data_IF_908107069516
#
_entry.id   IF_908107069516
#
_cell.length_a   1.000
_cell.length_b   1.000
_cell.length_c   1.000
_cell.angle_alpha   90.00
_cell.angle_beta   90.00
_cell.angle_gamma   90.00
#
_symmetry.space_group_name_H-M   'P 1'
#
loop_
_entity.id
_entity.type
_entity.pdbx_description
1 polymer ?
#
# COMPACT_ATOMS: atom_id res chain seq x y z
N UNK A 1 -1.11 -1.13 -14.58
CA UNK A 1 0.20 0.00 -13.81
C UNK A 1 -0.39 1.43 -13.88
N UNK A 2 -1.59 1.75 -14.12
CA UNK A 2 -2.40 3.30 -14.15
C UNK A 2 -2.30 3.98 -12.79
N UNK A 3 -2.43 3.20 -11.75
CA UNK A 3 -2.12 3.52 -10.34
C UNK A 3 -1.67 3.80 -9.75
N UNK A 4 0.03 3.27 -10.69
CA UNK A 4 1.39 3.67 -9.50
C UNK A 4 1.77 5.05 -10.22
N UNK A 5 2.91 5.85 -9.49
CA UNK A 5 3.09 7.44 -9.78
C UNK A 5 4.62 6.82 -10.02
N UNK A 6 4.98 7.07 -11.43
CA UNK A 6 6.56 7.14 -11.35
C UNK A 6 7.35 8.09 -11.29
N UNK A 7 6.58 9.26 -10.29
CA UNK A 7 7.25 10.53 -10.40
C UNK A 7 8.20 10.59 -9.12
N UNK A 8 6.93 10.08 -8.03
CA UNK A 8 7.23 10.00 -6.49
C UNK A 8 7.25 8.58 -6.23
N UNK A 9 6.78 7.75 -6.66
CA UNK A 9 6.47 6.22 -6.09
C UNK A 9 5.01 6.28 -5.30
N UNK A 10 4.70 4.78 -5.62
CA UNK A 10 3.33 4.78 -4.25
C UNK A 10 2.13 5.00 -5.40
N UNK A 11 0.95 4.27 -5.10
CA UNK A 11 -0.71 4.55 -5.50
C UNK A 11 -0.80 5.53 -5.33
N UNK A 12 -1.36 6.02 -6.38
CA UNK A 12 -2.69 6.94 -6.55
C UNK A 12 -3.81 6.79 -5.93
N UNK A 13 -4.52 7.97 -4.88
CA UNK A 13 -5.55 7.19 -4.43
C UNK A 13 -6.93 6.76 -5.46
N UNK A 14 -7.00 7.87 -6.17
CA UNK A 14 -7.91 7.74 -7.67
C UNK A 14 -7.37 8.31 -8.82
N UNK A 15 -7.82 7.49 -9.99
CA UNK A 15 -7.27 7.81 -11.00
C UNK A 15 -8.27 7.84 -11.92
N UNK A 16 -8.18 8.44 -13.37
CA UNK A 16 -9.29 8.43 -14.48
C UNK A 16 -8.69 7.33 -15.63
N UNK A 17 -9.91 6.71 -15.82
CA UNK A 17 -9.44 5.62 -16.90
C UNK A 17 -9.30 6.36 -18.43
N UNK A 18 -9.65 7.15 -19.22
CA UNK A 18 -9.42 7.89 -20.27
C UNK A 18 -8.90 9.35 -19.66
N UNK A 19 -9.16 10.08 -21.03
CA UNK A 19 -8.91 11.50 -20.92
C UNK A 19 -10.04 12.72 -19.58
N UNK A 20 -9.01 12.87 -18.83
CA UNK A 20 -9.96 13.26 -17.38
C UNK A 20 -8.97 13.53 -16.00
N UNK A 21 -10.02 14.32 -15.27
CA UNK A 21 -9.61 14.55 -13.79
C UNK A 21 -10.38 13.28 -12.87
N UNK A 22 -8.88 12.65 -12.27
CA UNK A 22 -9.98 12.10 -11.34
C UNK A 22 -10.63 12.53 -10.09
N UNK A 23 -12.02 12.71 -10.12
CA UNK A 23 -13.08 13.40 -9.39
C UNK A 23 -13.09 12.44 -7.62
N UNK A 24 -12.06 12.85 -6.86
CA UNK A 24 -11.95 12.36 -5.54
C UNK A 24 -11.06 13.35 -4.70
N UNK A 25 -11.31 13.95 -3.19
CA UNK A 25 -10.99 14.97 -2.55
C UNK A 25 -9.91 15.61 -2.68
N UNK A 26 -8.63 13.78 -2.81
CA UNK A 26 -7.34 13.94 -2.90
C UNK A 26 -6.75 12.68 -4.13
N UNK A 27 -6.70 12.93 -5.21
CA UNK A 27 -7.26 11.83 -5.96
C UNK A 27 -5.37 11.26 -5.98
N UNK A 28 -4.61 12.15 -5.93
CA UNK A 28 -2.79 12.07 -6.07
C UNK A 28 -2.04 11.57 -4.56
N UNK A 29 -2.85 11.81 -3.46
CA UNK A 29 -2.30 11.23 -2.15
C UNK A 29 -2.40 9.67 -1.98
N UNK A 30 -1.58 9.15 -1.24
CA UNK A 30 -1.08 8.30 -0.92
C UNK A 30 -1.51 7.49 0.60
N UNK A 31 -2.48 6.53 0.39
CA UNK A 31 -3.36 6.44 1.65
C UNK A 31 -2.88 4.81 1.64
N UNK A 32 -2.92 4.96 3.13
CA UNK A 32 -2.11 3.51 3.51
C UNK A 32 -2.82 1.94 3.37
N UNK A 33 -4.15 2.11 3.09
CA UNK A 33 -4.77 0.96 2.72
C UNK A 33 -4.57 0.31 1.85
N UNK A 34 -4.85 1.04 0.71
CA UNK A 34 -4.48 0.74 -1.42
C UNK A 34 -2.97 -0.28 -1.38
N UNK A 35 -2.07 0.08 -0.47
CA UNK A 35 -1.15 0.01 -0.32
C UNK A 35 -0.78 -1.47 0.67
N UNK A 36 -1.57 -1.34 1.35
CA UNK A 36 -1.65 -2.67 2.07
C UNK A 36 -2.27 -3.85 1.64
N UNK A 37 -3.20 -3.50 0.84
CA UNK A 37 -4.28 -4.37 0.09
C UNK A 37 -3.11 -5.16 -1.24
N UNK A 38 -2.42 -4.11 -1.86
CA UNK A 38 -1.58 -4.86 -2.77
C UNK A 38 -0.36 -5.65 -2.41
N UNK A 39 0.30 -5.19 -1.52
CA UNK A 39 1.20 -6.00 -0.79
C UNK A 39 0.72 -7.68 -0.55
N UNK A 40 -0.43 -8.28 0.26
CA UNK A 40 -1.24 -8.76 0.36
C UNK A 40 -1.59 -9.46 -1.32
N UNK A 41 -2.20 -8.94 -2.05
CA UNK A 41 -2.58 -9.39 -3.24
C UNK A 41 -1.61 -9.97 -3.76
N UNK A 42 -0.58 -9.17 -4.13
CA UNK A 42 0.84 -9.38 -4.82
C UNK A 42 1.59 -10.60 -4.62
N UNK A 43 1.82 -10.61 -2.98
CA UNK A 43 2.32 -12.03 -2.55
C UNK A 43 1.49 -13.50 -2.04
N UNK A 44 -0.06 -13.64 -2.74
CA UNK A 44 -0.42 -14.10 -2.77
C UNK A 44 -0.66 -14.29 -4.48
N UNK A 45 -0.70 -13.49 -5.22
CA UNK A 45 -0.71 -13.96 -6.56
C UNK A 45 0.65 -14.91 -6.94
N UNK A 46 1.78 -14.00 -6.63
CA UNK A 46 2.81 -15.09 -6.10
C UNK A 46 3.20 -16.69 -5.88
N UNK A 47 2.71 -16.31 -4.74
CA UNK A 47 2.24 -17.78 -4.20
C UNK A 47 1.48 -18.37 -5.16
N UNK A 48 0.67 -18.20 -5.70
CA UNK A 48 -0.10 -19.32 -6.63
C UNK A 48 0.51 -19.21 -7.92
N UNK A 49 0.78 -18.54 -8.58
CA UNK A 49 1.45 -18.92 -9.48
C UNK A 49 2.76 -18.74 -10.16
N UNK A 50 3.93 -18.42 -9.03
CA UNK A 50 4.94 -18.14 -9.37
C UNK A 50 5.55 -16.98 -10.17
N UNK A 51 5.11 -16.49 -10.51
CA UNK A 51 5.40 -15.62 -11.46
C UNK A 51 5.71 -14.41 -11.53
N UNK A 52 7.38 -14.04 -11.68
CA UNK A 52 8.42 -13.13 -11.42
C UNK A 52 7.45 -11.84 -11.45
N UNK A 53 6.44 -11.37 -12.58
CA UNK A 53 6.06 -9.59 -12.44
C UNK A 53 5.18 -9.88 -11.20
N UNK A 54 4.64 -11.02 -10.38
CA UNK A 54 4.01 -10.02 -9.40
C UNK A 54 5.07 -10.15 -7.67
N UNK A 55 6.48 -10.94 -8.01
CA UNK A 55 7.00 -10.55 -7.07
C UNK A 55 7.35 -8.84 -7.48
N UNK A 56 7.98 -8.60 -8.84
CA UNK A 56 8.81 -7.24 -9.21
C UNK A 56 7.95 -6.41 -8.23
N UNK A 57 6.54 -6.73 -8.23
CA UNK A 57 5.76 -5.30 -8.05
C UNK A 57 5.16 -5.52 -6.71
N UNK A 58 5.49 -6.79 -6.16
CA UNK A 58 5.41 -6.75 -4.26
C UNK A 58 6.66 -6.21 -3.70
N UNK A 59 7.88 -5.87 -4.22
CA UNK A 59 9.52 -5.39 -4.01
C UNK A 59 8.71 -4.15 -3.92
N UNK A 60 8.14 -3.60 -5.01
CA UNK A 60 7.91 -2.67 -5.55
C UNK A 60 6.91 -1.40 -4.71
N UNK A 61 5.93 -2.35 -4.24
CA UNK A 61 4.87 -1.47 -3.31
C UNK A 61 5.47 -1.96 -1.96
N UNK A 62 6.40 -3.02 -1.85
CA UNK A 62 6.72 -3.11 0.01
C UNK A 62 7.79 -1.94 0.27
N UNK A 63 8.71 -1.41 -0.86
CA UNK A 63 9.28 -0.42 -0.72
C UNK A 63 8.94 0.77 -0.26
N UNK A 64 8.19 1.00 -1.04
CA UNK A 64 7.73 2.05 -1.07
C UNK A 64 6.90 2.52 0.32
N UNK A 65 6.60 1.06 0.21
CA UNK A 65 5.41 0.98 1.71
C UNK A 65 6.15 1.61 2.86
N UNK A 66 7.00 0.65 3.10
CA UNK A 66 7.76 0.76 4.16
C UNK A 66 8.81 1.76 4.67
N UNK A 67 9.22 2.67 3.79
CA UNK A 67 9.68 3.46 3.47
C UNK A 67 8.83 4.98 4.23
N UNK A 68 7.50 5.21 3.85
CA UNK A 68 7.10 6.31 3.63
C UNK A 68 5.96 6.26 4.89
N UNK A 69 5.30 5.42 5.25
CA UNK A 69 4.12 4.64 6.27
C UNK A 69 4.20 4.85 7.38
N UNK A 70 5.10 3.90 7.72
CA UNK A 70 6.09 3.97 9.37
C UNK A 70 6.02 5.14 10.48
N UNK A 71 4.99 5.39 10.99
CA UNK A 71 4.85 6.54 11.81
C UNK A 71 5.83 5.91 13.28
N UNK A 72 7.03 5.88 13.41
CA UNK A 72 7.70 5.37 14.59
C UNK A 72 7.95 5.85 16.09
N UNK A 73 6.82 7.06 16.16
CA UNK A 73 6.37 8.09 17.23
C UNK A 73 5.54 7.19 18.18
N UNK A 74 4.20 6.65 17.22
CA UNK A 74 3.07 5.91 17.43
C UNK A 74 3.10 4.68 17.41
N UNK A 75 4.09 3.42 16.38
CA UNK A 75 3.83 2.51 16.36
C UNK A 75 3.14 1.89 15.58
N UNK A 76 2.40 2.97 14.32
CA UNK A 76 1.82 2.72 13.26
C UNK A 76 2.12 3.28 12.06
N UNK A 77 1.04 2.89 11.10
CA UNK A 77 1.32 3.60 9.74
C UNK A 77 0.79 4.76 10.10
N UNK A 78 1.50 6.14 9.46
CA UNK A 78 0.59 7.38 9.11
C UNK A 78 -1.05 7.07 7.93
N UNK A 79 -1.94 7.65 7.77
CA UNK A 79 -3.10 7.31 7.58
C UNK A 79 -2.94 8.34 6.08
N UNK A 80 -2.28 9.46 5.97
CA UNK A 80 -2.66 10.26 4.38
C UNK A 80 -0.75 10.63 4.05
N UNK A 81 -0.42 9.94 3.12
CA UNK A 81 0.45 11.32 3.04
C UNK A 81 -0.08 12.05 1.65
N UNK A 82 0.73 13.06 1.31
CA UNK A 82 0.71 13.63 0.04
C UNK A 82 1.36 12.80 -0.84
N UNK A 83 1.39 13.67 -2.05
CA UNK A 83 1.74 13.24 -2.96
C UNK A 83 3.39 11.84 -3.61
N UNK A 84 4.10 13.40 -2.73
CA UNK A 84 5.63 13.46 -2.74
C UNK A 84 5.96 12.33 -1.08
N UNK A 85 4.61 11.56 -0.73
CA UNK A 85 4.93 10.92 -0.17
C UNK A 85 5.24 11.24 1.78
N UNK A 86 5.13 12.38 1.99
CA UNK A 86 5.48 13.56 3.37
C UNK A 86 3.93 13.05 3.76
N UNK A 87 3.82 12.67 5.40
CA UNK A 87 3.06 13.11 5.76
C UNK A 87 2.51 13.99 6.13
N UNK A 88 0.52 13.71 6.14
CA UNK A 88 -0.24 15.03 5.80
C UNK A 88 -1.28 14.82 6.91
N UNK A 89 -1.44 16.25 7.39
CA UNK A 89 -3.01 16.47 8.36
C UNK A 89 -4.13 15.52 7.18
N UNK A 90 -5.37 15.55 8.90
CA UNK A 90 -5.45 15.49 10.14
C UNK A 90 -4.67 13.99 10.87
N UNK A 91 -3.88 14.00 11.65
CA UNK A 91 -3.75 12.95 12.83
C UNK A 91 -4.54 12.60 13.45
N UNK A 92 -5.62 11.72 13.12
CA UNK A 92 -6.61 10.96 13.73
C UNK A 92 -7.81 11.67 14.19
N UNK A 93 -7.69 12.83 14.31
CA UNK A 93 -8.89 13.46 15.32
C UNK A 93 -9.92 13.54 14.54
N UNK A 94 -9.91 13.47 12.75
CA UNK A 94 -11.46 14.01 12.42
C UNK A 94 -12.02 12.85 11.35
N UNK A 95 -11.09 11.84 11.45
CA UNK A 95 -11.52 10.40 11.04
C UNK A 95 -11.46 9.67 11.81
N UNK A 96 -13.07 8.94 12.13
CA UNK A 96 -13.39 7.42 12.82
C UNK A 96 -12.66 6.35 12.57
N UNK A 97 -12.09 6.61 10.87
CA UNK A 97 -11.53 4.84 10.58
C UNK A 97 -9.86 5.24 9.91
N UNK A 98 -9.09 5.06 11.55
CA UNK A 98 -8.30 4.07 11.02
C UNK A 98 -8.17 2.89 12.13
N UNK A 99 -9.17 1.78 11.47
CA UNK A 99 -9.18 0.40 12.17
C UNK A 99 -7.88 0.16 12.12
N UNK A 100 -7.39 -0.92 13.12
CA UNK A 100 -6.49 -1.39 13.00
C UNK A 100 -6.67 -2.89 12.75
N UNK A 101 -6.92 -2.98 11.11
CA UNK A 101 -7.85 -3.83 10.41
C UNK A 101 -6.33 -3.96 9.21
N UNK A 102 -6.50 -2.88 8.27
CA UNK A 102 -5.64 -3.02 7.00
C UNK A 102 -4.43 -3.25 7.34
N UNK A 103 -3.54 -2.99 8.35
CA UNK A 103 -1.96 -2.67 8.38
C UNK A 103 -2.05 -4.60 9.11
N UNK A 104 -2.95 -4.27 10.64
CA UNK A 104 -2.37 -6.14 10.96
C UNK A 104 -2.91 -7.00 10.44
N UNK A 105 -4.26 -7.00 9.70
CA UNK A 105 -4.18 -8.17 8.31
C UNK A 105 -3.14 -8.47 7.35
N UNK A 106 -3.12 -7.63 6.80
CA UNK A 106 -1.76 -7.71 5.78
C UNK A 106 -0.58 -8.59 6.23
N UNK A 107 -0.04 -7.71 7.14
CA UNK A 107 1.14 -8.58 7.86
C UNK A 107 0.98 -9.89 8.10
N UNK A 108 -0.32 -10.13 9.30
CA UNK A 108 0.01 -11.50 9.53
C UNK A 108 -0.92 -12.38 8.09
N UNK A 109 -1.28 -12.15 6.90
CA UNK A 109 -1.17 -12.95 5.85
C UNK A 109 0.01 -12.80 5.28
N UNK A 110 0.12 -11.85 5.47
CA UNK A 110 1.59 -12.02 4.52
C UNK A 110 2.98 -13.03 5.47
N UNK A 111 3.28 -12.88 6.38
CA UNK A 111 3.38 -13.86 7.10
C UNK A 111 3.13 -15.46 7.11
N UNK A 112 1.83 -15.46 7.10
CA UNK A 112 1.52 -17.18 6.53
C UNK A 112 1.36 -17.38 5.62
N UNK A 113 1.81 -16.47 4.69
CA UNK A 113 1.94 -16.81 3.01
C UNK A 113 3.34 -17.24 2.47
N UNK A 114 4.46 -16.47 2.98
CA UNK A 114 5.58 -16.38 3.81
C UNK A 114 6.13 -17.75 4.01
N UNK A 115 5.70 -18.07 5.08
CA UNK A 115 6.19 -19.20 5.74
C UNK A 115 5.67 -20.66 5.00
N UNK A 116 4.68 -21.02 4.71
CA UNK A 116 3.99 -21.90 3.48
C UNK A 116 5.18 -21.61 2.16
N UNK A 117 5.80 -20.49 1.77
CA UNK A 117 6.33 -20.54 0.47
C UNK A 117 7.81 -21.00 1.03
N UNK A 118 8.09 -21.03 2.47
CA UNK A 118 9.72 -21.11 2.91
C UNK A 118 9.65 -22.71 2.83
N UNK A 119 8.70 -23.38 3.68
CA UNK A 119 8.17 -24.89 3.85
C UNK A 119 8.07 -25.63 2.66
N UNK A 120 7.91 -25.00 1.23
CA UNK A 120 8.30 -24.93 -0.09
C UNK A 120 9.15 -25.78 -0.75
N UNK A 121 10.88 -24.80 -0.27
CA UNK A 121 11.95 -24.66 -0.92
C UNK A 121 12.77 -25.75 -0.24
#
# INVERSE_FOLDING_TARGET
ELGWDDQFGGLFLATHLGEGRPKWHNPHGKIWWPHTESLQALLMAYAHTQESWAEDWYWKIHDYSFTHFPNWDSGDWFHNLDREGKPTNPYLQTLPVKDPFHLPRALIYSIQILDKLGEQT
#
